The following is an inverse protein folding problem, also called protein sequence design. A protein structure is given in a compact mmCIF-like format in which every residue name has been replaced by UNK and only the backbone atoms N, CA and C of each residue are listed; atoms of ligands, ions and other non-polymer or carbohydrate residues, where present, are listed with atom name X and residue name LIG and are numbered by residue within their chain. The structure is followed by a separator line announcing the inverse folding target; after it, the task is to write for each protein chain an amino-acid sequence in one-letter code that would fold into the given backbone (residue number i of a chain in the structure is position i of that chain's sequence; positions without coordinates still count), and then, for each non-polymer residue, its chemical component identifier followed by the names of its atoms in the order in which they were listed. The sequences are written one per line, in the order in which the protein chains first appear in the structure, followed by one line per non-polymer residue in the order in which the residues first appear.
data_IF_025686493016
#
_entry.id   IF_025686493016
#
_cell.length_a   1.000
_cell.length_b   1.000
_cell.length_c   1.000
_cell.angle_alpha   90.00
_cell.angle_beta   90.00
_cell.angle_gamma   90.00
#
_symmetry.space_group_name_H-M   'P 1'
#
loop_
_entity.id
_entity.type
_entity.pdbx_description
1 polymer ?
#
# COMPACT_ATOMS: atom_id res chain seq x y z
N UNK A 1 7.13 -57.01 8.38
CA UNK A 1 6.43 -56.58 7.62
C UNK A 1 6.63 -55.02 8.29
N UNK A 2 6.75 -54.48 7.43
CA UNK A 2 7.42 -53.13 7.60
C UNK A 2 6.22 -51.66 7.04
N UNK A 3 5.51 -51.43 7.67
CA UNK A 3 4.55 -50.45 7.22
C UNK A 3 4.74 -49.57 8.21
N UNK A 4 5.91 -48.33 7.33
CA UNK A 4 6.23 -46.82 7.83
C UNK A 4 7.01 -46.43 7.92
N UNK A 5 7.25 -46.24 6.16
CA UNK A 5 8.09 -45.38 5.58
C UNK A 5 7.77 -44.57 4.43
N UNK A 6 6.81 -44.22 4.13
CA UNK A 6 5.81 -43.32 2.69
C UNK A 6 5.59 -42.47 2.73
N UNK A 7 5.66 -40.91 4.07
CA UNK A 7 4.94 -39.90 3.95
C UNK A 7 6.22 -39.40 4.17
N UNK A 8 7.29 -38.68 3.66
CA UNK A 8 8.06 -37.52 3.64
C UNK A 8 8.26 -36.32 2.01
N UNK A 9 7.67 -37.17 0.93
CA UNK A 9 8.28 -36.59 -0.14
C UNK A 9 7.62 -35.38 -0.85
N UNK A 10 6.13 -35.40 -0.39
CA UNK A 10 5.19 -34.37 -0.69
C UNK A 10 4.85 -33.02 -0.19
N UNK A 11 6.05 -33.09 1.39
CA UNK A 11 5.48 -32.00 2.06
C UNK A 11 6.83 -30.71 1.53
N UNK A 12 7.86 -31.41 1.17
CA UNK A 12 9.49 -30.48 0.83
C UNK A 12 9.03 -29.56 -0.57
N UNK A 13 8.57 -29.82 -1.58
CA UNK A 13 7.90 -28.86 -2.62
C UNK A 13 7.48 -27.60 -2.14
N UNK A 14 5.78 -28.02 -1.55
CA UNK A 14 5.14 -27.00 -0.99
C UNK A 14 5.75 -26.11 0.20
N UNK A 15 6.79 -26.58 0.96
CA UNK A 15 7.28 -25.51 1.68
C UNK A 15 8.35 -24.47 1.03
N UNK A 16 8.94 -24.80 0.00
CA UNK A 16 9.88 -24.42 -0.93
C UNK A 16 8.82 -23.16 -1.91
N UNK A 17 7.94 -23.55 -2.23
CA UNK A 17 7.06 -23.25 -2.79
C UNK A 17 6.35 -21.40 -2.38
N UNK A 18 6.36 -22.08 -0.86
CA UNK A 18 5.66 -21.05 -0.12
C UNK A 18 6.81 -20.07 0.42
N UNK A 19 8.26 -20.49 0.18
CA UNK A 19 9.32 -19.62 0.83
C UNK A 19 9.01 -18.72 -0.39
N UNK A 20 9.07 -19.70 -1.69
CA UNK A 20 8.99 -18.16 -2.95
C UNK A 20 8.46 -17.46 -3.16
N UNK A 21 6.92 -17.84 -2.87
CA UNK A 21 5.85 -16.66 -2.71
C UNK A 21 5.81 -15.85 -1.58
N UNK A 22 6.61 -15.89 -0.27
CA UNK A 22 7.11 -15.67 0.97
C UNK A 22 8.22 -14.27 0.27
N UNK A 23 8.46 -14.30 -0.56
CA UNK A 23 9.99 -13.55 -1.50
C UNK A 23 9.22 -12.54 -1.79
N UNK A 24 8.12 -12.79 -3.17
CA UNK A 24 8.11 -12.44 -4.42
C UNK A 24 6.79 -11.30 -3.98
N UNK A 25 6.18 -11.27 -2.44
CA UNK A 25 4.78 -10.79 -1.90
C UNK A 25 4.78 -10.88 -0.65
N UNK A 26 5.96 -9.94 0.06
CA UNK A 26 5.74 -9.89 1.28
C UNK A 26 4.50 -9.43 2.12
N UNK A 27 3.76 -8.57 1.79
CA UNK A 27 2.26 -8.72 2.07
C UNK A 27 1.62 -9.08 1.28
N UNK A 28 1.26 -10.79 0.74
CA UNK A 28 0.27 -11.88 1.43
C UNK A 28 -1.05 -11.29 0.16
N UNK A 29 -1.08 -9.87 0.27
CA UNK A 29 -2.32 -8.61 0.05
C UNK A 29 -3.06 -9.22 -1.84
N UNK A 30 -2.14 -9.08 -2.50
CA UNK A 30 -2.01 -9.07 -3.64
C UNK A 30 -2.29 -10.77 -4.61
N UNK A 31 -1.67 -11.14 -3.40
CA UNK A 31 -2.27 -13.42 -3.46
C UNK A 31 -3.43 -13.60 -2.66
N UNK A 32 -3.87 -12.72 -1.64
CA UNK A 32 -5.17 -12.72 -0.64
C UNK A 32 -6.28 -11.62 -1.56
N UNK A 33 -5.72 -11.13 -2.51
CA UNK A 33 -7.04 -10.13 -3.29
C UNK A 33 -7.12 -10.53 -4.71
N UNK A 34 -6.18 -11.83 -5.10
CA UNK A 34 -6.63 -12.96 -6.09
C UNK A 34 -7.46 -14.05 -5.61
N UNK A 35 -7.09 -14.89 -4.64
CA UNK A 35 -8.12 -15.94 -4.01
C UNK A 35 -9.14 -15.15 -4.14
N UNK A 36 -8.98 -14.26 -2.97
CA UNK A 36 -10.56 -13.65 -2.73
C UNK A 36 -11.17 -13.35 -3.97
N UNK A 37 -11.05 -12.99 -4.87
CA UNK A 37 -11.78 -12.22 -6.28
C UNK A 37 -12.07 -13.42 -6.93
N UNK A 38 -11.09 -15.05 -7.11
CA UNK A 38 -11.47 -15.80 -7.47
C UNK A 38 -12.10 -16.84 -7.10
N UNK A 39 -12.41 -16.88 -5.54
CA UNK A 39 -13.35 -17.59 -4.51
C UNK A 39 -14.97 -16.54 -4.77
N UNK A 40 -14.88 -15.46 -4.65
CA UNK A 40 -16.14 -14.68 -5.27
C UNK A 40 -16.68 -15.00 -6.36
N UNK A 41 -15.74 -14.71 -8.00
CA UNK A 41 -16.39 -15.67 -8.71
C UNK A 41 -16.80 -16.97 -8.56
N UNK A 42 -16.40 -17.98 -8.41
CA UNK A 42 -16.46 -19.52 -7.92
C UNK A 42 -17.83 -19.47 -7.57
N UNK A 43 -18.55 -18.69 -6.21
CA UNK A 43 -19.41 -18.59 -5.33
C UNK A 43 -20.53 -18.01 -6.16
N UNK A 44 -20.47 -16.83 -6.94
CA UNK A 44 -21.27 -16.27 -7.87
C UNK A 44 -21.65 -17.62 -8.76
N UNK A 45 -20.71 -18.32 -9.59
CA UNK A 45 -20.81 -19.00 -10.54
C UNK A 45 -21.66 -19.86 -10.25
N UNK A 46 -21.36 -20.75 -9.21
CA UNK A 46 -22.28 -22.06 -8.19
C UNK A 46 -23.67 -21.45 -8.34
N UNK A 47 -24.52 -20.07 -7.48
CA UNK A 47 -25.18 -19.69 -7.05
C UNK A 47 -25.87 -19.04 -8.59
N UNK A 48 -25.27 -18.71 -9.17
CA UNK A 48 -26.12 -18.32 -10.61
C UNK A 48 -26.14 -19.26 -11.88
N UNK A 49 -25.91 -20.29 -11.66
CA UNK A 49 -26.26 -21.67 -12.19
C UNK A 49 -27.08 -22.64 -11.22
N UNK A 50 -27.23 -22.26 -10.24
CA UNK A 50 -28.40 -22.81 -9.18
C UNK A 50 -29.79 -22.10 -9.79
N UNK A 51 -29.55 -20.76 -9.91
CA UNK A 51 -30.62 -20.13 -10.52
C UNK A 51 -31.06 -20.22 -11.51
N UNK A 52 -30.44 -20.55 -13.24
CA UNK A 52 -30.74 -20.52 -14.21
C UNK A 52 -31.38 -22.64 -13.82
N UNK A 53 -31.20 -23.44 -13.28
CA UNK A 53 -31.68 -24.23 -13.05
C UNK A 53 -32.79 -24.54 -12.54
N UNK A 54 -33.10 -23.90 -11.73
CA UNK A 54 -34.57 -23.75 -10.72
C UNK A 54 -35.74 -22.73 -11.92
N UNK A 55 -34.57 -22.02 -12.39
CA UNK A 55 -36.38 -21.23 -13.51
C UNK A 55 -36.08 -21.90 -14.72
N UNK A 56 -35.46 -23.17 -14.84
CA UNK A 56 -35.50 -23.65 -16.49
C UNK A 56 -35.22 -22.43 -17.78
N UNK A 57 -34.15 -21.43 -16.91
CA UNK A 57 -33.56 -20.79 -18.23
C UNK A 57 -32.62 -20.97 -18.77
N UNK A 58 -32.25 -20.73 -20.00
CA UNK A 58 -30.48 -21.03 -20.34
C UNK A 58 -29.65 -20.58 -19.69
N UNK A 59 -28.38 -20.69 -19.75
CA UNK A 59 -27.24 -20.49 -19.03
C UNK A 59 -26.75 -18.90 -19.62
N UNK A 60 -27.03 -18.59 -21.04
CA UNK A 60 -26.57 -17.44 -21.44
C UNK A 60 -27.68 -16.05 -20.53
N UNK A 61 -28.72 -16.32 -20.08
CA UNK A 61 -29.74 -15.61 -19.28
C UNK A 61 -28.88 -15.10 -18.10
N UNK A 62 -27.85 -15.96 -17.42
CA UNK A 62 -27.44 -15.88 -16.09
C UNK A 62 -25.63 -15.10 -16.21
N UNK A 63 -25.43 -14.95 -17.36
CA UNK A 63 -23.96 -14.53 -17.81
C UNK A 63 -23.94 -13.10 -17.40
N UNK A 64 -24.72 -12.23 -17.60
CA UNK A 64 -24.10 -10.83 -16.90
C UNK A 64 -24.36 -10.67 -15.46
N UNK A 65 -24.52 -11.62 -14.92
CA UNK A 65 -24.01 -11.67 -13.24
C UNK A 65 -22.61 -11.49 -13.01
N UNK A 66 -22.11 -12.56 -13.96
CA UNK A 66 -20.99 -13.05 -13.20
C UNK A 66 -20.55 -11.95 -14.03
N UNK A 67 -20.67 -11.08 -15.31
CA UNK A 67 -19.57 -9.91 -15.75
C UNK A 67 -19.63 -8.65 -14.30
N UNK A 68 -21.14 -8.79 -13.82
CA UNK A 68 -21.35 -7.97 -12.65
C UNK A 68 -20.39 -8.03 -11.81
N UNK A 69 -20.27 -9.34 -11.50
CA UNK A 69 -19.27 -9.77 -10.31
C UNK A 69 -17.69 -9.73 -10.61
N UNK A 70 -17.53 -9.78 -11.45
CA UNK A 70 -16.10 -9.85 -12.42
C UNK A 70 -15.63 -7.80 -11.79
N UNK A 71 -16.55 -7.12 -12.47
CA UNK A 71 -16.33 -5.57 -12.57
C UNK A 71 -16.07 -5.12 -11.07
N UNK A 72 -17.26 -5.97 -10.29
CA UNK A 72 -17.42 -5.23 -8.50
C UNK A 72 -16.25 -5.50 -8.22
N UNK A 73 -15.28 -6.67 -8.39
CA UNK A 73 -14.22 -7.10 -8.34
C UNK A 73 -13.05 -6.43 -8.49
N UNK A 74 -13.05 -5.67 -9.62
CA UNK A 74 -11.73 -5.44 -10.46
C UNK A 74 -11.90 -3.96 -10.44
N UNK A 75 -13.00 -2.97 -10.76
CA UNK A 75 -12.90 -1.88 -10.75
C UNK A 75 -13.34 -1.08 -10.36
N UNK A 76 -14.50 -1.55 -8.79
CA UNK A 76 -14.58 -1.02 -7.34
C UNK A 76 -13.28 -0.80 -6.76
N UNK A 77 -12.56 0.33 -6.30
CA UNK A 77 -11.79 0.46 -5.55
C UNK A 77 -11.93 1.45 -4.30
N UNK A 78 -12.92 1.17 -3.75
CA UNK A 78 -13.29 2.13 -2.44
C UNK A 78 -12.36 1.41 -1.23
N UNK A 79 -11.60 2.43 -0.41
CA UNK A 79 -11.49 1.77 1.13
C UNK A 79 -12.31 1.21 1.81
N UNK A 80 -13.60 2.12 1.88
CA UNK A 80 -14.50 2.12 3.06
C UNK A 80 -15.53 1.17 2.79
N UNK A 81 -15.37 -0.32 3.75
CA UNK A 81 -16.56 -0.94 3.24
C UNK A 81 -18.13 -0.47 3.08
N UNK A 82 -18.75 0.18 3.48
CA UNK A 82 -19.97 1.29 3.28
C UNK A 82 -19.69 1.66 2.15
N UNK A 83 -19.01 2.49 1.46
CA UNK A 83 -19.10 3.26 0.22
C UNK A 83 -18.68 2.13 -1.14
N UNK A 84 -17.89 0.86 -0.52
CA UNK A 84 -17.84 0.17 -1.61
C UNK A 84 -19.11 -0.80 -1.98
N UNK A 85 -20.00 -0.85 -0.44
CA UNK A 85 -21.59 -1.88 -0.91
C UNK A 85 -22.10 -0.68 -1.64
N UNK A 86 -22.17 0.76 -1.74
CA UNK A 86 -22.94 1.80 -2.31
C UNK A 86 -22.81 1.21 -3.92
N UNK A 87 -20.92 1.12 -4.11
CA UNK A 87 -20.39 1.72 -4.95
C UNK A 87 -20.85 0.01 -6.26
N UNK A 88 -21.06 -1.06 -5.71
CA UNK A 88 -21.31 -2.03 -6.02
C UNK A 88 -23.01 -2.13 -6.24
N UNK A 89 -23.75 -1.61 -5.34
CA UNK A 89 -24.79 -1.27 -5.49
C UNK A 89 -25.41 -0.77 -6.70
N UNK A 90 -25.10 0.43 -7.18
CA UNK A 90 -24.94 1.46 -8.34
C UNK A 90 -24.81 0.26 -9.29
N UNK A 91 -24.02 -0.57 -9.50
CA UNK A 91 -23.97 -0.84 -10.73
C UNK A 91 -24.96 -1.60 -11.33
N UNK A 92 -26.03 -2.46 -10.37
CA UNK A 92 -27.16 -3.24 -10.13
C UNK A 92 -28.09 -2.61 -10.89
N UNK A 93 -28.93 -0.82 -10.94
CA UNK A 93 -29.71 -0.35 -11.58
C UNK A 93 -28.70 0.20 -13.33
N UNK A 94 -27.80 0.17 -13.14
CA UNK A 94 -26.94 0.44 -14.33
C UNK A 94 -26.53 -0.67 -15.06
N UNK A 95 -26.36 -2.03 -14.89
CA UNK A 95 -26.90 -3.05 -15.85
C UNK A 95 -28.14 -3.40 -16.01
N UNK A 96 -29.27 -3.68 -15.37
CA UNK A 96 -30.37 -3.99 -15.91
C UNK A 96 -31.15 -2.80 -16.26
N UNK A 97 -30.53 -1.28 -16.49
CA UNK A 97 -30.85 -0.37 -17.62
C UNK A 97 -30.42 -0.71 -19.10
N UNK A 98 -28.99 -1.21 -18.84
CA UNK A 98 -28.28 -1.11 -19.82
C UNK A 98 -29.35 -2.75 -20.55
N UNK A 99 -29.25 -3.49 -19.52
CA UNK A 99 -29.82 -4.81 -20.39
C UNK A 99 -30.97 -4.32 -21.43
N UNK A 100 -32.01 -3.71 -20.23
CA UNK A 100 -33.14 -3.70 -20.72
C UNK A 100 -33.00 -2.65 -22.32
N UNK A 101 -32.30 -1.96 -22.30
CA UNK A 101 -32.02 -1.11 -23.44
C UNK A 101 -31.66 -2.32 -24.87
N UNK A 102 -30.80 -3.09 -24.63
CA UNK A 102 -30.28 -4.04 -25.15
C UNK A 102 -31.06 -4.56 -25.75
N UNK A 103 -32.21 -5.07 -24.52
CA UNK A 103 -33.22 -6.44 -25.16
C UNK A 103 -34.82 -5.71 -26.00
N UNK A 104 -34.33 -4.32 -25.69
CA UNK A 104 -35.88 -3.96 -26.46
C UNK A 104 -35.57 -3.70 -28.00
N UNK A 105 -33.90 -2.97 -27.90
CA UNK A 105 -33.14 -2.49 -29.12
C UNK A 105 -32.92 -3.60 -30.15
N UNK A 106 -32.44 -4.75 -29.69
CA UNK A 106 -31.89 -5.94 -30.88
C UNK A 106 -32.79 -6.00 -31.81
N UNK A 107 -34.22 -6.28 -31.59
CA UNK A 107 -34.76 -6.64 -33.26
C UNK A 107 -34.95 -5.58 -34.22
N UNK A 108 -33.93 -4.17 -34.09
CA UNK A 108 -33.76 -3.22 -35.29
C UNK A 108 -32.67 -2.79 -35.03
N UNK A 109 -31.80 -3.49 -36.01
CA UNK A 109 -29.97 -3.45 -36.05
C UNK A 109 -29.53 -2.31 -36.07
N UNK A 110 -29.91 -0.89 -36.76
CA UNK A 110 -29.66 0.18 -37.22
C UNK A 110 -29.99 0.89 -36.15
N UNK A 111 -31.00 0.62 -35.07
CA UNK A 111 -31.45 1.68 -33.77
C UNK A 111 -30.41 1.14 -32.50
N UNK A 112 -29.57 -0.69 -32.62
CA UNK A 112 -29.00 -1.05 -32.21
C UNK A 112 -27.46 -0.69 -31.77
N UNK A 113 -27.09 -0.37 -32.69
CA UNK A 113 -25.88 0.34 -33.49
C UNK A 113 -25.60 2.08 -32.60
N UNK A 114 -26.67 2.45 -33.19
CA UNK A 114 -26.46 4.10 -33.01
C UNK A 114 -26.70 4.24 -30.90
N UNK A 115 -27.35 3.46 -30.76
CA UNK A 115 -27.75 3.29 -29.36
C UNK A 115 -26.42 2.47 -28.67
N UNK A 116 -25.77 1.82 -29.42
CA UNK A 116 -24.50 1.03 -28.83
C UNK A 116 -23.43 2.35 -28.63
N UNK A 117 -22.94 3.48 -29.63
CA UNK A 117 -22.41 4.25 -29.76
C UNK A 117 -22.75 5.17 -28.69
N UNK A 118 -24.13 4.85 -28.18
CA UNK A 118 -24.72 6.47 -27.24
C UNK A 118 -23.98 5.90 -26.04
N UNK A 119 -24.26 4.52 -25.40
CA UNK A 119 -23.93 4.19 -24.57
C UNK A 119 -22.29 4.01 -24.41
N UNK A 120 -21.87 3.81 -25.16
CA UNK A 120 -20.46 3.78 -25.43
C UNK A 120 -20.08 5.03 -24.79
N UNK A 121 -20.52 5.86 -25.81
CA UNK A 121 -19.83 7.46 -25.32
C UNK A 121 -20.07 7.82 -24.02
N UNK A 122 -21.62 7.32 -23.86
CA UNK A 122 -21.73 7.86 -22.02
C UNK A 122 -20.91 6.99 -20.98
N UNK A 123 -20.74 5.79 -20.90
CA UNK A 123 -19.96 5.10 -20.65
C UNK A 123 -18.08 5.88 -20.29
N UNK A 124 -17.30 6.30 -21.39
CA UNK A 124 -16.87 7.06 -21.45
C UNK A 124 -16.35 8.85 -20.76
N UNK A 125 -17.94 9.37 -20.83
CA UNK A 125 -18.05 10.20 -20.12
C UNK A 125 -18.17 10.22 -18.75
N UNK A 126 -18.63 8.94 -17.79
CA UNK A 126 -18.80 8.67 -16.94
C UNK A 126 -17.94 8.43 -16.25
N UNK A 127 -16.66 8.29 -16.52
CA UNK A 127 -15.00 8.12 -16.25
C UNK A 127 -14.86 9.54 -15.73
N UNK A 128 -15.29 10.30 -16.35
CA UNK A 128 -15.18 12.29 -15.62
C UNK A 128 -15.53 11.78 -14.63
N UNK A 129 -16.34 11.18 -13.68
CA UNK A 129 -16.58 11.10 -11.96
C UNK A 129 -15.65 10.56 -11.25
N UNK A 130 -14.88 10.03 -11.66
CA UNK A 130 -13.38 9.51 -11.04
C UNK A 130 -13.91 7.79 -11.38
N UNK A 131 -13.21 6.80 -10.10
CA UNK A 131 -13.67 5.64 -9.84
C UNK A 131 -14.54 5.38 -9.99
N UNK A 132 -15.91 5.33 -9.45
CA UNK A 132 -17.29 5.07 -9.41
C UNK A 132 -17.66 5.02 -10.65
N UNK A 133 -17.47 6.56 -11.14
CA UNK A 133 -18.23 6.48 -12.50
C UNK A 133 -17.45 5.90 -13.49
N UNK A 134 -16.32 5.57 -13.54
CA UNK A 134 -15.45 4.58 -13.99
C UNK A 134 -16.36 2.83 -14.07
N UNK A 135 -16.11 2.67 -13.18
CA UNK A 135 -17.08 1.25 -12.92
C UNK A 135 -18.24 1.31 -13.59
N UNK A 136 -19.15 1.95 -13.01
CA UNK A 136 -20.86 2.67 -13.68
C UNK A 136 -20.58 2.22 -15.28
N UNK A 137 -19.77 2.90 -15.86
CA UNK A 137 -19.74 2.82 -17.28
C UNK A 137 -19.45 1.58 -17.95
N UNK A 138 -18.11 1.13 -17.39
CA UNK A 138 -17.67 -0.49 -17.75
C UNK A 138 -18.87 -1.48 -17.06
N UNK A 139 -19.85 -1.48 -16.27
CA UNK A 139 -20.66 -2.33 -16.27
C UNK A 139 -21.92 -2.16 -17.37
N UNK A 140 -22.38 -0.84 -16.99
CA UNK A 140 -23.32 -0.78 -18.03
C UNK A 140 -22.94 -0.68 -19.98
N UNK A 141 -21.96 -0.11 -20.24
CA UNK A 141 -21.19 -0.99 -21.97
C UNK A 141 -21.27 -2.04 -21.94
N UNK A 142 -20.57 -3.06 -20.82
CA UNK A 142 -20.21 -4.57 -20.97
C UNK A 142 -22.04 -5.31 -20.87
N UNK A 143 -22.80 -4.76 -20.06
CA UNK A 143 -24.27 -5.74 -20.10
C UNK A 143 -24.89 -5.41 -21.35
N UNK A 144 -24.54 -3.72 -21.66
CA UNK A 144 -25.80 -3.39 -22.97
C UNK A 144 -24.93 -4.32 -24.30
N UNK A 145 -23.54 -4.66 -24.51
CA UNK A 145 -23.06 -5.56 -25.33
C UNK A 145 -23.43 -6.97 -25.09
N UNK A 146 -23.63 -7.40 -24.14
CA UNK A 146 -23.61 -8.79 -23.66
C UNK A 146 -25.23 -9.14 -24.01
N UNK A 147 -26.05 -8.34 -23.75
CA UNK A 147 -27.69 -8.40 -24.15
C UNK A 147 -27.79 -8.31 -25.21
N UNK A 148 -26.97 -7.92 -26.24
CA UNK A 148 -27.19 -7.67 -27.84
C UNK A 148 -26.75 -9.23 -28.22
N UNK A 149 -25.39 -9.54 -27.68
CA UNK A 149 -24.68 -10.99 -28.07
C UNK A 149 -25.66 -12.11 -27.94
N UNK A 150 -26.06 -12.42 -26.92
CA UNK A 150 -26.95 -13.13 -26.18
C UNK A 150 -28.30 -13.08 -26.69
N UNK A 151 -28.68 -11.87 -27.17
CA UNK A 151 -30.40 -11.62 -28.02
C UNK A 151 -31.38 -11.91 -26.78
N UNK A 152 -30.91 -11.06 -25.30
CA UNK A 152 -31.95 -11.44 -24.20
C UNK A 152 -33.21 -10.95 -24.87
N UNK A 153 -33.92 -11.54 -24.57
CA UNK A 153 -35.47 -11.48 -24.69
C UNK A 153 -36.10 -10.58 -23.53
N UNK A 154 -37.46 -9.70 -23.65
CA UNK A 154 -37.85 -8.91 -22.32
C UNK A 154 -38.49 -10.12 -21.71
N UNK A 155 -39.42 -11.62 -21.83
CA UNK A 155 -39.08 -12.74 -20.77
C UNK A 155 -38.29 -12.63 -19.95
N UNK A 156 -36.82 -12.93 -20.19
CA UNK A 156 -35.80 -13.12 -19.39
C UNK A 156 -35.38 -12.10 -18.37
N UNK A 157 -35.66 -10.87 -18.55
CA UNK A 157 -35.29 -9.80 -18.30
C UNK A 157 -35.64 -9.50 -16.36
N UNK A 158 -36.42 -10.57 -15.70
CA UNK A 158 -36.82 -10.97 -14.16
C UNK A 158 -35.39 -11.75 -13.98
N UNK A 159 -35.20 -12.62 -14.33
CA UNK A 159 -34.18 -13.60 -14.50
C UNK A 159 -32.87 -12.67 -14.09
N UNK A 160 -32.49 -12.14 -15.24
CA UNK A 160 -31.30 -11.73 -15.44
C UNK A 160 -31.42 -10.44 -14.56
N UNK A 161 -32.09 -9.96 -13.78
CA UNK A 161 -32.37 -8.56 -12.95
C UNK A 161 -31.56 -9.42 -11.98
N UNK A 162 -32.54 -10.59 -11.17
CA UNK A 162 -32.23 -11.61 -10.23
C UNK A 162 -30.46 -11.94 -10.33
N UNK A 163 -29.93 -12.55 -11.15
CA UNK A 163 -28.42 -12.55 -11.65
C UNK A 163 -27.84 -11.88 -11.89
N UNK A 164 -28.32 -10.28 -11.93
CA UNK A 164 -27.36 -9.14 -11.15
C UNK A 164 -27.37 -9.28 -9.67
N UNK A 165 -28.77 -8.87 -9.35
CA UNK A 165 -28.62 -8.77 -7.97
C UNK A 165 -27.93 -9.63 -6.91
N UNK A 166 -27.92 -10.83 -7.40
CA UNK A 166 -27.89 -12.00 -6.31
C UNK A 166 -25.77 -11.67 -6.77
N UNK A 167 -25.36 -11.83 -8.11
CA UNK A 167 -24.00 -11.24 -7.89
C UNK A 167 -22.92 -10.28 -7.09
N UNK A 168 -24.28 -9.30 -6.95
CA UNK A 168 -23.39 -8.09 -6.44
C UNK A 168 -23.76 -8.06 -5.23
N UNK A 169 -25.13 -9.02 -4.57
CA UNK A 169 -24.94 -9.29 -3.07
C UNK A 169 -23.95 -10.34 -2.72
N UNK A 170 -23.70 -11.27 -3.11
CA UNK A 170 -22.87 -12.47 -3.03
C UNK A 170 -21.28 -11.58 -3.06
N UNK A 171 -21.15 -10.65 -4.22
CA UNK A 171 -19.76 -10.10 -4.31
C UNK A 171 -19.73 -9.02 -2.70
N UNK A 172 -20.34 -8.07 -2.25
CA UNK A 172 -20.52 -7.51 -0.91
C UNK A 172 -20.19 -8.38 0.14
N UNK A 173 -21.32 -9.56 0.38
CA UNK A 173 -20.85 -10.69 1.42
C UNK A 173 -19.78 -11.27 1.09
N UNK A 174 -18.72 -11.61 0.11
CA UNK A 174 -18.07 -12.42 0.23
C UNK A 174 -16.92 -11.51 0.68
N UNK A 175 -16.73 -10.21 -0.20
CA UNK A 175 -16.14 -9.10 0.66
C UNK A 175 -15.94 -8.78 1.94
N UNK A 176 -17.42 -8.72 2.67
CA UNK A 176 -17.33 -8.80 4.44
C UNK A 176 -16.76 -9.88 4.89
N UNK A 177 -17.22 -11.29 4.55
CA UNK A 177 -16.17 -12.61 5.20
C UNK A 177 -15.01 -12.55 4.98
N UNK A 178 -14.43 -12.40 3.60
CA UNK A 178 -13.39 -12.40 3.82
C UNK A 178 -12.13 -11.43 4.04
N UNK A 179 -12.60 -9.95 4.72
CA UNK A 179 -12.36 -9.03 5.70
C UNK A 179 -11.67 -9.44 6.07
N UNK A 180 -10.01 -9.07 6.48
CA UNK A 180 -9.13 -9.69 7.64
C UNK A 180 -9.86 -9.07 8.85
N UNK A 181 -9.92 -10.36 10.28
CA UNK A 181 -10.37 -10.12 11.18
C UNK A 181 -9.40 -9.43 11.55
N UNK A 182 -8.07 -9.45 11.76
CA UNK A 182 -6.78 -9.02 12.03
C UNK A 182 -6.06 -7.79 11.15
N UNK A 183 -6.67 -6.63 11.05
CA UNK A 183 -5.78 -5.30 10.51
C UNK A 183 -4.90 -5.08 11.34
N UNK A 184 -4.70 -5.14 12.31
CA UNK A 184 -3.36 -5.08 13.40
C UNK A 184 -2.62 -6.22 12.94
N UNK A 185 -2.15 -7.30 12.84
CA UNK A 185 -2.00 -8.19 12.64
C UNK A 185 -0.98 -7.94 10.97
N UNK A 186 -1.50 -7.63 9.55
CA UNK A 186 -2.26 -7.31 9.20
C UNK A 186 -0.70 -6.48 8.37
N UNK A 187 -0.89 -5.20 9.38
CA UNK A 187 0.04 -3.63 9.39
C UNK A 187 1.45 -4.15 9.70
N UNK A 188 1.41 -4.87 11.33
CA UNK A 188 2.20 -5.51 11.84
C UNK A 188 2.80 -6.29 10.82
N UNK A 189 2.91 -7.12 9.79
CA UNK A 189 3.96 -7.70 8.85
C UNK A 189 4.57 -6.93 7.46
N UNK A 190 3.52 -5.79 7.22
CA UNK A 190 3.58 -4.77 6.03
C UNK A 190 5.17 -4.12 6.57
N UNK A 191 4.74 -3.22 8.35
CA UNK A 191 5.72 -3.04 8.54
C UNK A 191 7.14 -3.85 9.06
N UNK A 192 6.80 -5.28 9.08
CA UNK A 192 7.92 -5.85 9.45
C UNK A 192 8.63 -6.12 7.92
N UNK A 193 7.98 -5.86 6.83
CA UNK A 193 8.16 -6.22 5.35
C UNK A 193 8.96 -4.99 5.14
N UNK A 194 8.24 -4.09 5.52
CA UNK A 194 9.03 -2.78 5.19
C UNK A 194 10.81 -2.54 6.33
N UNK A 195 10.51 -2.97 7.28
CA UNK A 195 12.08 -3.24 7.82
C UNK A 195 13.06 -4.12 7.18
N UNK A 196 12.42 -5.08 6.61
CA UNK A 196 13.16 -6.27 5.84
C UNK A 196 13.96 -5.62 5.05
N UNK A 197 13.28 -4.99 3.70
CA UNK A 197 13.06 -3.86 2.58
C UNK A 197 14.26 -3.08 2.84
N UNK A 198 13.71 -2.08 3.33
CA UNK A 198 15.55 -1.13 4.05
C UNK A 198 16.47 -2.08 4.44
N UNK A 199 16.50 -3.03 5.35
CA UNK A 199 17.58 -3.40 5.48
C UNK A 199 18.79 -3.91 4.26
N UNK A 200 17.96 -4.57 3.36
CA UNK A 200 18.46 -4.73 2.23
C UNK A 200 18.91 -3.55 1.63
N UNK A 201 18.44 -2.05 1.61
CA UNK A 201 19.26 -1.20 1.33
C UNK A 201 20.51 -0.99 2.64
N UNK A 202 20.94 -1.42 3.17
CA UNK A 202 21.56 -1.44 4.04
C UNK A 202 22.64 -1.83 3.74
N UNK A 203 22.64 -3.56 3.59
CA UNK A 203 23.20 -4.53 3.15
C UNK A 203 23.96 -3.77 1.76
N UNK A 204 23.87 -3.32 0.47
CA UNK A 204 23.90 -2.81 -0.34
C UNK A 204 24.96 -1.33 -0.07
N UNK A 205 24.91 -0.10 1.24
CA UNK A 205 24.95 0.65 1.65
C UNK A 205 26.93 0.19 2.07
N UNK A 206 26.33 -1.42 3.30
CA UNK A 206 27.97 -1.66 3.58
C UNK A 206 28.74 -2.49 2.86
N UNK A 207 28.47 -2.86 1.48
CA UNK A 207 28.88 -3.24 0.46
C UNK A 207 29.73 -2.24 -0.35
N UNK A 208 29.18 -1.29 -0.69
CA UNK A 208 29.76 -0.02 -1.02
C UNK A 208 30.96 1.03 -0.03
N UNK A 209 30.13 1.11 1.44
CA UNK A 209 31.61 1.42 2.23
C UNK A 209 32.54 1.05 2.59
N UNK A 210 32.62 -0.62 2.64
CA UNK A 210 33.92 -1.71 2.65
C UNK A 210 34.04 -1.47 1.14
N UNK A 211 33.59 -1.43 0.16
CA UNK A 211 34.79 -1.57 -1.35
C UNK A 211 35.48 0.19 -1.11
N UNK A 212 34.73 0.96 -0.67
CA UNK A 212 35.34 2.72 -0.84
C UNK A 212 34.50 3.40 -1.93
N UNK A 213 33.96 2.76 -2.77
CA UNK A 213 33.15 2.79 -4.18
C UNK A 213 32.39 2.74 -4.20
N UNK A 214 31.22 3.78 -5.09
CA UNK A 214 29.57 3.09 -5.71
C UNK A 214 30.09 2.98 -7.14
N UNK A 215 30.22 1.83 -7.69
CA UNK A 215 30.03 1.49 -8.98
C UNK A 215 28.53 2.00 -9.01
N UNK A 216 28.33 2.00 -10.69
CA UNK A 216 27.42 2.13 -11.82
C UNK A 216 26.22 0.82 -10.89
N UNK A 217 26.67 -0.35 -10.96
CA UNK A 217 26.01 -1.56 -11.04
C UNK A 217 25.50 -1.14 -9.28
N UNK A 218 26.15 -1.08 -8.46
CA UNK A 218 25.86 -0.69 -7.48
C UNK A 218 24.99 0.65 -6.90
N UNK A 219 24.99 1.95 -7.56
CA UNK A 219 24.28 2.78 -7.88
C UNK A 219 22.89 2.08 -8.02
N UNK A 220 23.16 1.54 -9.36
CA UNK A 220 21.38 1.00 -9.54
C UNK A 220 20.84 0.00 -9.09
N UNK A 221 21.42 -0.83 -7.96
CA UNK A 221 20.79 -1.95 -7.41
C UNK A 221 20.53 -0.98 -5.76
N UNK A 222 20.91 -0.09 -5.40
CA UNK A 222 20.54 0.64 -3.99
C UNK A 222 19.56 1.31 -4.97
N UNK A 223 19.75 2.27 -6.06
CA UNK A 223 18.06 3.03 -6.44
C UNK A 223 17.13 1.87 -6.61
N UNK A 224 16.98 0.93 -7.22
CA UNK A 224 16.14 -0.46 -7.12
C UNK A 224 15.63 -0.75 -5.67
N UNK A 225 16.32 -0.77 -4.65
CA UNK A 225 16.27 -1.55 -3.55
C UNK A 225 15.81 -0.23 -2.57
N UNK A 226 16.36 1.29 -2.65
CA UNK A 226 15.69 2.23 -2.23
C UNK A 226 14.08 2.67 -2.92
N UNK A 227 13.92 2.46 -3.98
CA UNK A 227 12.60 2.40 -4.42
C UNK A 227 11.53 1.09 -4.31
N UNK A 228 11.91 0.13 -4.19
CA UNK A 228 11.23 -0.92 -3.63
C UNK A 228 11.25 -0.80 -1.94
N UNK A 229 11.66 -0.55 -1.13
CA UNK A 229 11.21 0.23 0.39
C UNK A 229 9.97 1.02 -0.04
N UNK A 230 10.45 2.04 -0.48
CA UNK A 230 9.56 3.31 -0.76
C UNK A 230 8.20 2.93 -1.27
N UNK A 231 7.75 1.81 -1.92
CA UNK A 231 6.15 1.27 -2.63
C UNK A 231 6.08 0.45 -1.57
N UNK A 232 6.90 -0.25 -0.56
CA UNK A 232 6.12 -0.83 0.78
C UNK A 232 6.10 0.26 1.85
N UNK A 233 6.28 1.24 1.80
CA UNK A 233 6.05 2.47 2.86
C UNK A 233 4.74 3.41 2.13
N UNK A 234 4.34 3.23 1.25
CA UNK A 234 3.52 4.17 0.57
C UNK A 234 2.35 2.77 0.87
N UNK A 235 2.15 1.83 0.55
CA UNK A 235 1.28 0.61 0.71
C UNK A 235 1.08 0.43 2.15
N UNK A 236 1.76 0.68 3.45
CA UNK A 236 1.58 0.65 4.49
C UNK A 236 0.70 2.41 5.11
N UNK A 237 1.11 3.22 4.30
CA UNK A 237 0.38 4.67 4.76
C UNK A 237 -1.02 4.53 4.23
N UNK A 238 -1.26 4.04 2.60
CA UNK A 238 -2.83 3.55 2.02
C UNK A 238 -3.35 3.23 2.81
N UNK A 239 -3.13 1.87 3.98
CA UNK A 239 -3.89 1.00 4.63
C UNK A 239 -3.85 1.69 5.79
N UNK A 240 -3.09 2.51 6.17
CA UNK A 240 -3.49 3.63 7.59
C UNK A 240 -4.63 4.55 7.06
N UNK A 241 -4.41 5.45 6.34
CA UNK A 241 -5.61 6.28 5.69
C UNK A 241 -6.96 5.60 5.21
N UNK A 242 -7.02 4.21 4.68
CA UNK A 242 -8.21 3.88 4.35
C UNK A 242 -8.85 2.91 5.88
N UNK A 243 -8.22 3.01 6.34
CA UNK A 243 -9.09 2.43 7.74
C UNK A 243 -9.89 3.48 8.73
N UNK A 244 -11.09 2.97 8.55
CA UNK A 244 -11.84 3.51 9.19
C UNK A 244 -12.18 3.65 11.10
N UNK A 245 -10.41 3.07 11.68
CA UNK A 245 -10.57 3.46 12.63
C UNK A 245 -9.11 3.14 13.12
N UNK A 246 -8.22 3.68 14.38
CA UNK A 246 -7.13 3.00 14.22
C UNK A 246 -7.02 1.70 14.51
N UNK A 247 -5.98 1.35 13.81
CA UNK A 247 -5.36 0.02 13.56
C UNK A 247 -4.46 -0.59 14.79
N UNK A 248 -4.21 0.27 15.45
CA UNK A 248 -2.98 0.25 16.56
C UNK A 248 -3.54 0.75 17.83
N UNK A 249 -3.72 -0.29 18.97
CA UNK A 249 -4.24 0.97 20.24
C UNK A 249 -3.05 1.69 20.34
N UNK A 250 -3.40 2.75 21.33
CA UNK A 250 -2.31 4.14 21.38
C UNK A 250 -1.87 4.80 20.12
N UNK A 251 -1.55 4.90 19.26
CA UNK A 251 -1.35 5.39 18.47
C UNK A 251 -2.63 5.85 17.19
N UNK A 252 -2.50 7.24 16.60
CA UNK A 252 -3.26 7.87 15.66
C UNK A 252 -3.00 7.27 14.11
N UNK A 253 -3.48 7.20 13.67
CA UNK A 253 -3.70 5.88 11.98
C UNK A 253 -2.63 7.40 11.01
N UNK A 254 -2.56 8.18 10.99
CA UNK A 254 -1.95 9.33 10.61
C UNK A 254 -0.61 9.93 11.67
N UNK A 255 -0.66 9.46 12.44
CA UNK A 255 0.92 9.89 13.37
C UNK A 255 1.68 8.86 12.68
N UNK A 256 1.05 7.10 12.85
CA UNK A 256 2.04 6.19 12.86
C UNK A 256 2.42 6.18 11.19
N UNK A 257 1.63 7.03 9.93
CA UNK A 257 2.00 7.22 8.78
C UNK A 257 3.00 7.80 8.58
N UNK A 258 2.81 9.36 9.43
CA UNK A 258 3.83 10.43 9.14
C UNK A 258 5.54 9.55 9.94
N UNK A 259 5.45 8.92 10.75
CA UNK A 259 6.27 7.87 11.71
C UNK A 259 7.29 7.18 10.09
N UNK A 260 6.16 6.28 9.51
CA UNK A 260 6.71 5.91 8.77
C UNK A 260 7.21 6.30 7.33
N UNK A 261 6.71 7.84 7.08
CA UNK A 261 7.23 8.61 5.88
C UNK A 261 8.61 9.10 6.60
N UNK A 262 8.62 9.63 7.95
CA UNK A 262 9.98 10.03 8.12
C UNK A 262 10.78 8.81 8.51
N UNK A 263 10.66 7.64 8.51
CA UNK A 263 11.29 6.41 8.56
C UNK A 263 12.41 6.48 6.62
N UNK A 264 11.40 6.27 6.37
CA UNK A 264 11.06 6.09 4.74
C UNK A 264 12.80 7.42 4.08
N UNK A 265 12.05 8.34 4.29
CA UNK A 265 13.13 9.69 4.16
C UNK A 265 14.39 9.78 5.00
N UNK A 266 14.40 8.55 5.92
CA UNK A 266 15.93 8.77 6.76
C UNK A 266 16.66 8.10 5.85
N UNK A 267 16.02 6.58 5.27
CA UNK A 267 16.62 5.53 4.42
C UNK A 267 17.39 6.10 2.79
N UNK A 268 16.34 6.97 2.47
CA UNK A 268 16.31 7.75 1.18
C UNK A 268 17.55 8.69 1.32
N UNK A 269 17.76 9.63 2.75
CA UNK A 269 18.67 10.59 2.67
C UNK A 269 20.20 9.62 3.52
N UNK A 270 19.80 8.32 4.17
CA UNK A 270 21.06 7.71 4.35
C UNK A 270 21.96 6.64 2.91
N UNK A 271 20.67 6.64 1.69
CA UNK A 271 21.54 6.37 0.81
C UNK A 271 22.31 7.14 0.00
N UNK A 272 21.62 8.50 0.04
CA UNK A 272 21.55 9.82 -0.99
C UNK A 272 23.19 10.22 -0.44
N UNK A 273 23.25 10.12 1.21
CA UNK A 273 24.63 10.93 1.81
C UNK A 273 25.09 9.76 1.86
N UNK A 274 25.34 8.61 1.77
CA UNK A 274 26.10 7.32 1.25
C UNK A 274 26.95 7.53 -0.17
N UNK A 275 26.18 7.97 -0.97
CA UNK A 275 26.50 7.54 -2.73
C UNK A 275 27.41 9.28 -2.71
N UNK A 276 27.04 10.14 -2.20
CA UNK A 276 27.15 11.56 -2.69
C UNK A 276 28.36 12.07 -1.89
N UNK A 277 28.11 11.70 -0.41
CA UNK A 277 29.09 11.97 0.84
C UNK A 277 29.92 10.68 0.79
N UNK A 278 30.11 9.67 -0.37
CA UNK A 278 30.69 8.60 -0.50
C UNK A 278 32.38 8.57 -0.93
N UNK A 279 32.96 9.19 0.45
CA UNK A 279 34.74 8.93 0.52
C UNK A 279 35.47 9.72 -0.48
N UNK A 280 35.27 10.75 -0.64
CA UNK A 280 36.06 11.99 -1.28
C UNK A 280 37.14 12.64 -0.70
N UNK A 281 37.12 11.99 0.76
CA UNK A 281 38.34 12.59 1.51
C UNK A 281 38.90 11.07 2.29
N UNK A 282 39.94 10.92 2.07
CA UNK A 282 40.70 10.25 2.97
C UNK A 282 40.68 8.89 3.71
N UNK A 283 39.75 8.48 3.68
CA UNK A 283 39.16 7.44 4.93
C UNK A 283 39.69 6.46 4.44
N UNK A 284 41.00 6.18 5.32
CA UNK A 284 41.46 4.42 4.80
C UNK A 284 40.82 3.61 5.15
N UNK A 285 41.10 1.90 4.78
CA UNK A 285 40.33 1.04 5.00
C UNK A 285 39.66 0.64 7.02
N UNK A 286 41.07 1.69 7.88
CA UNK A 286 40.50 1.47 9.18
C UNK A 286 39.59 1.92 9.75
N UNK A 287 38.99 3.23 9.12
CA UNK A 287 37.41 3.82 9.22
C UNK A 287 36.31 3.58 8.53
N UNK A 288 36.47 2.39 7.28
CA UNK A 288 35.38 2.11 7.01
C UNK A 288 34.44 1.03 7.58
N UNK A 289 35.19 0.01 8.46
CA UNK A 289 34.49 -1.45 8.82
C UNK A 289 34.01 -0.68 10.34
N UNK A 290 34.40 -0.16 10.75
CA UNK A 290 33.23 0.67 11.98
C UNK A 290 32.30 0.97 11.25
N UNK A 291 32.09 1.90 9.96
CA UNK A 291 30.93 2.02 10.31
C UNK A 291 29.92 0.98 9.13
N UNK A 292 30.63 0.28 8.65
CA UNK A 292 30.07 -0.68 7.93
C UNK A 292 28.86 -1.60 9.30
N UNK A 293 30.09 -1.98 9.81
CA UNK A 293 29.69 -2.77 11.00
C UNK A 293 28.43 -1.93 11.77
N UNK A 294 28.25 -0.32 12.07
CA UNK A 294 27.26 -0.06 12.31
C UNK A 294 25.82 -0.18 11.57
N UNK A 295 25.96 0.24 10.07
CA UNK A 295 25.04 -0.05 9.15
C UNK A 295 24.79 -1.68 9.28
N UNK A 296 25.84 -2.62 9.57
CA UNK A 296 25.39 -3.63 9.30
C UNK A 296 24.52 -3.70 10.87
N UNK A 297 24.53 -3.50 11.92
CA UNK A 297 23.83 -3.62 13.26
C UNK A 297 22.60 -2.89 13.23
N UNK A 298 22.47 -1.83 12.25
CA UNK A 298 20.97 -1.16 12.20
C UNK A 298 20.43 -2.13 11.15
N UNK A 299 20.99 -2.61 9.72
CA UNK A 299 20.57 -3.92 9.14
C UNK A 299 19.36 -4.83 9.84
N UNK A 300 20.23 -5.38 10.70
CA UNK A 300 19.97 -6.69 11.77
C UNK A 300 18.70 -6.19 12.36
N UNK A 301 18.79 -5.27 13.40
CA UNK A 301 17.97 -4.44 14.27
C UNK A 301 16.57 -4.27 13.58
N UNK A 302 16.29 -3.97 11.74
CA UNK A 302 15.16 -3.81 11.14
C UNK A 302 14.34 -5.00 10.64
N UNK A 303 15.78 -6.21 10.59
CA UNK A 303 15.01 -7.86 10.42
C UNK A 303 14.33 -8.51 11.55
N UNK A 304 14.99 -7.65 12.87
CA UNK A 304 14.56 -8.27 13.78
C UNK A 304 12.88 -8.62 13.72
N UNK A 305 12.73 -9.59 13.90
CA UNK A 305 11.23 -9.94 14.16
C UNK A 305 10.59 -9.17 15.46
N UNK A 306 9.57 -8.14 14.90
CA UNK A 306 9.20 -7.24 16.11
C UNK A 306 8.64 -7.59 16.90
N UNK A 307 9.48 -7.59 18.29
CA UNK A 307 8.55 -7.87 19.70
C UNK A 307 8.79 -6.52 20.49
N UNK A 308 8.25 -6.51 21.19
CA UNK A 308 8.03 -5.43 22.60
C UNK A 308 9.17 -5.77 23.49
N UNK A 309 10.15 -5.17 22.72
CA UNK A 309 11.15 -5.12 23.28
C UNK A 309 12.69 -3.84 23.55
N UNK A 310 12.16 -3.52 24.68
CA UNK A 310 12.95 -2.32 24.83
C UNK A 310 14.21 -3.11 25.30
N UNK A 311 15.22 -2.49 24.23
CA UNK A 311 16.88 -3.07 24.51
C UNK A 311 16.78 -1.52 24.14
N UNK A 312 17.61 -0.59 24.67
CA UNK A 312 18.87 0.17 25.42
C UNK A 312 19.34 -0.17 23.88
N UNK A 313 19.74 0.86 23.06
CA UNK A 313 20.80 1.66 22.17
C UNK A 313 21.66 1.84 23.06
N UNK A 314 22.74 1.69 23.23
CA UNK A 314 24.03 2.43 24.60
C UNK A 314 24.71 2.89 23.25
N UNK A 315 24.26 4.42 23.51
CA UNK A 315 25.27 5.65 22.62
C UNK A 315 26.56 5.02 23.12
N UNK A 316 27.62 4.68 21.86
CA UNK A 316 29.02 4.89 21.99
C UNK A 316 29.81 5.48 21.05
N UNK A 317 30.51 6.31 21.21
CA UNK A 317 31.58 7.23 21.56
C UNK A 317 31.88 8.52 20.56
N UNK A 318 31.89 9.47 20.86
CA UNK A 318 32.03 10.58 20.06
C UNK A 318 33.97 10.42 19.06
N UNK A 319 33.57 9.87 17.79
CA UNK A 319 34.57 9.65 16.95
C UNK A 319 35.00 11.04 16.01
N UNK A 320 36.57 11.42 16.36
CA UNK A 320 37.09 12.65 15.70
C UNK A 320 37.10 12.19 14.47
N UNK A 321 36.87 12.69 13.55
CA UNK A 321 36.92 12.34 12.31
C UNK A 321 35.99 13.00 11.25
N UNK A 322 36.48 13.30 9.92
CA UNK A 322 36.12 14.30 8.59
C UNK A 322 34.70 14.41 8.84
N UNK A 323 34.51 15.47 8.14
CA UNK A 323 32.53 16.38 7.64
C UNK A 323 31.98 15.05 7.47
N UNK A 324 32.01 14.42 6.17
CA UNK A 324 31.61 13.50 5.46
C UNK A 324 31.08 12.55 6.37
N UNK A 325 32.38 11.66 7.44
CA UNK A 325 31.70 10.23 8.21
C UNK A 325 30.96 10.93 9.20
N UNK A 326 30.99 11.77 10.07
CA UNK A 326 30.15 12.50 10.84
C UNK A 326 28.81 12.45 10.54
N UNK A 327 28.74 12.83 9.14
CA UNK A 327 27.59 13.57 9.00
C UNK A 327 26.43 12.09 8.31
N UNK A 328 27.26 10.86 7.81
CA UNK A 328 26.72 9.72 7.85
C UNK A 328 26.49 8.98 9.38
N UNK A 329 26.83 9.30 10.06
CA UNK A 329 27.00 8.79 11.13
C UNK A 329 25.60 9.63 11.95
N UNK A 330 25.62 10.99 12.04
CA UNK A 330 23.84 11.44 12.05
C UNK A 330 22.89 10.87 11.55
N UNK A 331 23.04 10.73 9.94
CA UNK A 331 21.76 10.33 9.23
C UNK A 331 21.34 8.70 9.59
N UNK A 332 22.65 7.97 10.07
CA UNK A 332 22.49 6.83 10.27
C UNK A 332 21.57 6.51 11.79
N UNK A 333 21.90 7.63 12.52
CA UNK A 333 21.29 7.77 13.90
C UNK A 333 19.73 8.18 14.05
N UNK A 334 19.43 9.13 13.07
CA UNK A 334 17.91 9.69 12.66
C UNK A 334 16.96 8.31 12.18
N UNK A 335 18.07 7.85 11.27
CA UNK A 335 17.34 6.00 10.70
C UNK A 335 16.99 5.44 12.21
N UNK A 336 17.63 5.59 13.03
CA UNK A 336 17.40 4.26 13.80
C UNK A 336 16.14 4.68 14.78
N UNK A 337 16.36 6.24 15.11
CA UNK A 337 15.03 6.53 15.85
C UNK A 337 13.94 6.74 15.12
N UNK A 338 13.70 7.19 13.63
CA UNK A 338 13.12 6.94 12.84
C UNK A 338 12.28 5.91 12.65
N UNK A 339 12.98 4.93 12.93
CA UNK A 339 12.93 3.35 13.11
C UNK A 339 11.91 2.74 14.16
N UNK A 340 12.68 3.28 15.37
CA UNK A 340 11.88 3.11 16.70
C UNK A 340 10.87 3.65 17.26
N UNK A 341 10.44 4.64 16.70
CA UNK A 341 9.21 5.28 16.73
C UNK A 341 7.90 4.66 15.83
N UNK A 342 8.14 4.04 14.74
CA UNK A 342 7.76 3.30 13.87
C UNK A 342 7.18 2.17 14.63
N UNK A 343 8.32 1.27 15.22
CA UNK A 343 8.51 -0.08 15.84
C UNK A 343 7.58 -0.28 16.92
N UNK A 344 8.05 1.02 17.96
CA UNK A 344 7.38 1.31 18.89
C UNK A 344 6.43 2.34 19.47
N UNK A 345 5.61 2.38 19.15
CA UNK A 345 4.36 3.48 18.97
C UNK A 345 4.01 4.11 20.60
N UNK A 346 3.68 2.75 21.24
CA UNK A 346 3.31 2.96 22.41
C UNK A 346 4.48 3.40 23.99
N UNK A 347 5.32 3.25 23.74
CA UNK A 347 6.82 3.42 24.20
C UNK A 347 6.59 4.83 24.43
N UNK A 348 6.14 5.81 23.86
CA UNK A 348 7.07 7.34 23.77
C UNK A 348 5.38 7.95 24.81
N UNK A 349 4.73 7.15 24.79
CA UNK A 349 2.99 8.13 25.93
C UNK A 349 3.36 7.57 27.88
N UNK A 350 5.02 6.97 27.94
CA UNK A 350 5.61 7.01 29.38
C UNK A 350 5.56 8.45 29.87
N UNK A 351 4.77 8.46 30.78
CA UNK A 351 4.61 9.83 31.46
C UNK A 351 6.46 10.19 32.22
N UNK A 352 5.84 11.75 31.36
CA UNK A 352 7.17 13.01 31.34
C UNK A 352 7.82 12.44 33.00
N UNK A 353 9.17 11.60 32.92
CA UNK A 353 10.35 11.65 33.85
C UNK A 353 10.05 13.25 34.74
N UNK A 354 9.40 13.31 35.69
CA UNK A 354 9.66 14.53 36.39
C UNK A 354 10.98 15.30 35.84
N UNK A 355 11.09 16.29 35.03
CA UNK A 355 12.07 17.01 35.40
C UNK A 355 12.13 17.63 36.59
N UNK A 356 13.55 17.17 37.16
CA UNK A 356 14.17 17.07 38.60
C UNK A 356 13.61 18.87 38.72
N UNK A 357 12.91 19.62 39.07
CA UNK A 357 13.01 21.33 39.40
C UNK A 357 14.49 21.36 39.79
N UNK A 358 15.48 21.98 38.67
CA UNK A 358 16.62 23.01 39.48
C UNK A 358 15.94 24.41 39.67
N UNK A 359 15.78 23.89 41.07
CA UNK A 359 15.51 24.96 41.99
C UNK A 359 16.69 26.14 42.05
N UNK A 360 16.19 27.30 41.04
CA UNK A 360 17.02 28.26 40.86
C UNK A 360 17.01 29.42 42.61
N UNK A 361 17.75 29.59 42.97
CA UNK A 361 17.75 30.05 44.15
C UNK A 361 17.59 31.51 44.12
N UNK A 362 17.32 31.65 43.31
CA UNK A 362 17.19 33.66 43.04
C UNK A 362 15.63 33.69 42.21
N UNK A 363 14.83 33.99 42.79
CA UNK A 363 13.57 34.10 42.56
C UNK A 363 13.21 35.42 41.40
N UNK A 364 13.77 34.94 40.05
CA UNK A 364 13.24 35.75 39.00
C UNK A 364 12.96 35.16 37.98
N UNK A 365 11.65 35.39 37.24
CA UNK A 365 11.09 34.77 36.52
C UNK A 365 12.08 34.59 34.82
N UNK A 366 12.74 33.60 34.26
CA UNK A 366 13.32 33.45 33.22
C UNK A 366 12.44 33.64 32.24
N UNK A 367 12.94 34.86 31.50
CA UNK A 367 11.82 35.18 30.45
C UNK A 367 12.41 33.84 29.14
N UNK A 368 10.70 33.29 28.55
CA UNK A 368 11.03 32.64 27.54
C UNK A 368 11.42 33.58 26.21
N UNK A 369 12.16 33.32 26.18
CA UNK A 369 12.89 33.98 24.41
C UNK A 369 12.17 32.50 23.18
N UNK A 370 10.99 33.17 22.42
CA UNK A 370 10.43 32.53 21.28
C UNK A 370 11.12 32.52 20.38
N UNK A 371 11.95 31.53 20.24
CA UNK A 371 12.78 30.75 19.11
C UNK A 371 12.44 30.51 17.63
N UNK A 372 10.95 30.59 17.91
CA UNK A 372 10.11 29.46 17.10
C UNK A 372 9.83 30.48 15.30
N UNK A 373 10.22 31.76 15.42
CA UNK A 373 10.60 32.41 14.24
C UNK A 373 11.53 31.96 13.22
N UNK A 374 12.97 31.90 14.26
CA UNK A 374 14.34 31.58 13.86
C UNK A 374 14.00 29.87 13.02
N UNK A 375 13.42 29.20 14.10
CA UNK A 375 13.05 27.52 13.43
C UNK A 375 12.65 27.71 12.07
N UNK A 376 11.51 28.99 12.28
CA UNK A 376 10.77 28.95 10.74
C UNK A 376 11.63 29.49 9.81
N UNK A 377 12.53 30.40 10.07
CA UNK A 377 13.43 30.67 8.73
C UNK A 377 14.57 29.18 8.27
N UNK A 378 14.71 28.98 9.16
CA UNK A 378 15.87 27.61 8.90
C UNK A 378 15.12 26.59 8.62
N UNK A 379 13.73 26.14 8.46
CA UNK A 379 13.40 25.06 7.74
C UNK A 379 12.77 25.68 6.32
N UNK A 380 12.30 27.00 6.60
CA UNK A 380 11.84 27.39 4.65
C UNK A 380 13.54 27.69 4.04
N UNK A 381 14.54 28.15 3.97
CA UNK A 381 15.44 27.79 4.59
C UNK A 381 16.00 26.59 3.34
N UNK A 382 15.98 24.93 4.58
CA UNK A 382 16.34 24.05 3.83
C UNK A 382 15.47 23.50 2.70
N UNK A 383 14.17 23.90 2.82
CA UNK A 383 13.05 23.59 1.43
C UNK A 383 14.12 23.85 0.32
N UNK A 384 14.51 25.31 0.26
CA UNK A 384 14.79 26.29 -0.79
C UNK A 384 15.83 25.08 -1.53
N UNK A 385 17.11 24.53 -0.82
CA UNK A 385 18.20 23.76 -1.37
C UNK A 385 18.02 22.45 -1.19
N UNK A 386 17.17 21.94 -1.77
CA UNK A 386 16.73 20.77 -1.77
C UNK A 386 16.09 20.01 -2.59
N UNK A 387 16.95 20.20 -4.35
CA UNK A 387 16.14 19.21 -5.30
C UNK A 387 16.28 17.84 -5.06
N UNK A 388 14.97 17.60 -5.37
CA UNK A 388 14.78 16.40 -5.57
C UNK A 388 15.25 15.89 -6.57
N UNK A 389 15.88 14.76 -6.46
CA UNK A 389 16.74 13.69 -7.56
C UNK A 389 15.38 13.07 -8.70
N UNK A 390 14.38 13.22 -8.60
CA UNK A 390 13.05 13.01 -9.47
C UNK A 390 13.05 13.84 -10.90
N UNK A 391 13.88 14.65 -11.16
CA UNK A 391 13.96 15.39 -12.75
C UNK A 391 14.29 14.63 -14.01
N UNK A 392 13.30 13.56 -13.82
CA UNK A 392 13.32 12.60 -14.57
C UNK A 392 12.32 11.40 -15.01
N UNK A 393 11.17 11.85 -14.56
CA UNK A 393 9.76 10.70 -14.36
C UNK A 393 8.45 11.37 -13.90
N UNK A 394 8.53 12.93 -14.35
CA UNK A 394 7.53 13.64 -14.89
C UNK A 394 6.75 13.11 -16.33
N UNK A 395 6.56 12.14 -16.24
CA UNK A 395 5.67 11.74 -17.26
C UNK A 395 4.64 10.19 -17.11
N UNK A 396 4.39 9.87 -16.11
CA UNK A 396 4.02 8.48 -15.94
C UNK A 396 2.93 7.90 -14.84
N UNK A 397 2.81 9.08 -13.74
CA UNK A 397 1.70 9.07 -12.54
C UNK A 397 0.70 10.45 -12.31
N UNK A 398 0.18 10.69 -13.27
CA UNK A 398 -1.10 11.27 -13.13
C UNK A 398 -2.19 10.53 -12.51
N UNK A 399 -2.74 10.73 -10.91
CA UNK A 399 -4.00 10.81 -10.69
C UNK A 399 -4.03 10.67 -9.37
N UNK A 400 -4.68 11.81 -8.53
CA UNK A 400 -5.57 11.32 -7.34
C UNK A 400 -4.82 11.30 -6.13
N UNK A 401 -4.67 12.54 -5.78
CA UNK A 401 -4.28 12.38 -4.19
C UNK A 401 -3.75 13.42 -3.95
N UNK A 402 -3.08 14.49 -4.35
CA UNK A 402 -2.50 15.87 -4.13
C UNK A 402 -3.05 17.08 -3.70
N UNK A 403 -4.24 17.01 -4.21
CA UNK A 403 -5.03 18.00 -4.00
C UNK A 403 -6.35 18.43 -2.84
N UNK A 404 -5.95 16.96 -1.69
CA UNK A 404 -6.85 17.60 -0.45
C UNK A 404 -5.76 18.06 0.63
N UNK A 405 -4.87 17.84 0.90
CA UNK A 405 -3.53 17.59 2.36
C UNK A 405 -3.27 19.49 1.89
N UNK A 406 -3.56 20.39 0.64
CA UNK A 406 -2.86 21.90 0.56
C UNK A 406 -4.44 22.67 1.35
N UNK A 407 -5.34 22.01 1.41
CA UNK A 407 -6.95 23.20 1.69
C UNK A 407 -6.55 22.71 3.47
N UNK A 408 -5.87 22.20 4.45
CA UNK A 408 -6.36 22.12 5.47
C UNK A 408 -5.10 22.54 6.23
N UNK A 409 -3.71 23.28 5.83
CA UNK A 409 -2.58 23.93 6.06
C UNK A 409 -2.68 25.58 5.70
N UNK A 410 -3.95 25.94 5.04
CA UNK A 410 -4.26 27.31 4.76
C UNK A 410 -5.42 27.99 5.17
N UNK A 411 -5.89 27.28 6.52
CA UNK A 411 -6.62 27.71 7.49
C UNK A 411 -6.00 27.87 9.03
#
# INVERSE_FOLDING_TARGET
MTFGRLIPAAVRPLRRIRRGFTTSDPDRARLRLATTTIATLVVVALILFALATVTAQPITAVVPGIVVAMIASLAVREPEAGRRAVSILLLIPSSVIAITLGAVVHAVAPLADVVFVIVAVAAVLLRALGPRGTAIGMVAFMSYFLSLFVKTTPAQLPVVAAAVIAAALVTIAMRLLLRPRHADRDLHRMVAALGFRAGRVLDVLVEGVRAGEFDERLRADLRSRVAASGSTATSVEDVLEAAEGRVIQGIGNDELGVRVFDFQLAIENLATTAVHGGLQAGAGPPEREPMASRLRAFADVLRAPMPLVGSVYSSAPESPGEEGAATLARVLDAGYDSWHRVAFPAADDAPERPRASAENPDGRPAGADDDRPALRGAFAALRATTRPLTHGLTGVFDRGGSRRTLQILAA
#
